data_IF_246301836341
#
_entry.id   IF_246301836341
#
_cell.length_a   1.000
_cell.length_b   1.000
_cell.length_c   1.000
_cell.angle_alpha   90.00
_cell.angle_beta   90.00
_cell.angle_gamma   90.00
#
_symmetry.space_group_name_H-M   'P 1'
#
loop_
_entity.id
_entity.type
_entity.pdbx_description
1 polymer ?
#
# COMPACT_ATOMS: atom_id res chain seq x y z
N UNK A 1 -51.70 -4.33 -2.18
CA UNK A 1 -51.62 -5.55 -1.84
C UNK A 1 -49.59 -5.85 -1.81
N UNK A 2 -49.64 -5.88 -0.53
CA UNK A 2 -47.84 -6.24 0.00
C UNK A 2 -47.83 -7.25 -0.24
N UNK A 3 -47.18 -7.70 -1.07
CA UNK A 3 -46.19 -9.09 -0.93
C UNK A 3 -44.72 -9.29 -0.15
N UNK A 4 -44.46 -10.27 0.30
CA UNK A 4 -42.84 -10.40 0.70
C UNK A 4 -42.72 -9.88 2.78
N UNK A 5 -43.35 -10.11 2.93
CA UNK A 5 -43.57 -10.04 4.60
C UNK A 5 -42.80 -11.83 4.84
N UNK A 6 -43.29 -12.66 4.32
CA UNK A 6 -42.94 -14.48 4.55
C UNK A 6 -41.35 -14.19 4.20
N UNK A 7 -40.65 -13.70 3.14
CA UNK A 7 -39.84 -14.19 2.54
C UNK A 7 -38.79 -13.52 3.30
N UNK A 8 -38.75 -12.95 4.01
CA UNK A 8 -37.80 -11.94 5.05
C UNK A 8 -37.86 -13.05 6.25
N UNK A 9 -39.05 -13.41 6.61
CA UNK A 9 -39.34 -14.49 7.65
C UNK A 9 -38.31 -15.24 7.74
N UNK A 10 -38.32 -16.32 6.53
CA UNK A 10 -37.63 -17.60 6.01
C UNK A 10 -36.32 -17.20 6.12
N UNK A 11 -35.64 -16.35 5.72
CA UNK A 11 -34.06 -15.47 5.80
C UNK A 11 -33.59 -15.47 7.27
N UNK A 12 -34.09 -15.03 7.99
CA UNK A 12 -34.05 -14.50 9.58
C UNK A 12 -33.71 -16.21 10.00
N UNK A 13 -34.93 -17.70 10.17
CA UNK A 13 -34.78 -18.80 10.58
C UNK A 13 -33.72 -19.27 9.95
N UNK A 14 -33.18 -19.53 9.05
CA UNK A 14 -32.12 -20.05 8.10
C UNK A 14 -30.57 -19.28 8.60
N UNK A 15 -30.90 -17.63 9.23
CA UNK A 15 -29.40 -17.27 9.34
C UNK A 15 -29.71 -17.81 10.74
N UNK A 16 -30.40 -18.04 11.50
CA UNK A 16 -30.25 -18.30 13.05
C UNK A 16 -30.07 -19.93 13.41
N UNK A 17 -30.57 -20.71 12.15
CA UNK A 17 -30.45 -22.20 12.29
C UNK A 17 -28.70 -22.55 11.48
N UNK A 18 -28.18 -21.45 10.57
CA UNK A 18 -26.64 -21.47 10.32
C UNK A 18 -25.93 -21.38 11.82
N UNK A 19 -26.32 -20.36 12.36
CA UNK A 19 -25.71 -19.75 13.73
C UNK A 19 -25.80 -20.87 14.71
N UNK A 20 -27.02 -21.85 14.74
CA UNK A 20 -26.89 -22.94 15.44
C UNK A 20 -26.25 -24.12 14.91
N UNK A 21 -26.45 -24.26 14.21
CA UNK A 21 -24.97 -25.62 13.43
C UNK A 21 -23.56 -24.79 13.67
N UNK A 22 -23.33 -23.87 13.37
CA UNK A 22 -22.53 -23.16 13.78
C UNK A 22 -21.54 -23.71 15.29
N UNK A 23 -22.51 -22.97 16.11
CA UNK A 23 -22.34 -23.30 17.51
C UNK A 23 -22.21 -25.18 17.82
N UNK A 24 -22.88 -25.64 17.48
CA UNK A 24 -22.69 -27.15 17.34
C UNK A 24 -21.79 -28.02 16.60
N UNK A 25 -21.03 -26.51 16.16
CA UNK A 25 -20.04 -27.81 14.84
C UNK A 25 -18.23 -26.58 15.77
N UNK A 26 -18.33 -26.25 16.25
CA UNK A 26 -17.25 -25.51 17.20
C UNK A 26 -16.45 -26.53 17.99
N UNK A 27 -17.47 -27.47 18.72
CA UNK A 27 -16.85 -28.25 19.65
C UNK A 27 -16.25 -29.56 18.64
N UNK A 28 -17.04 -29.80 17.37
CA UNK A 28 -16.36 -30.85 16.33
C UNK A 28 -14.58 -29.98 15.57
N UNK A 29 -14.98 -28.55 16.01
CA UNK A 29 -13.39 -27.77 14.90
C UNK A 29 -12.36 -27.40 16.47
N UNK A 30 -12.73 -27.16 17.78
CA UNK A 30 -11.89 -27.67 19.04
C UNK A 30 -10.97 -28.89 18.90
N UNK A 31 -11.45 -29.97 18.67
CA UNK A 31 -11.17 -31.54 18.46
C UNK A 31 -9.89 -31.62 17.24
N UNK A 32 -9.53 -30.48 16.58
CA UNK A 32 -8.07 -30.71 15.69
C UNK A 32 -7.06 -30.96 16.66
N UNK A 33 -6.14 -32.07 16.55
CA UNK A 33 -5.27 -32.58 17.22
C UNK A 33 -4.14 -30.82 17.40
N UNK A 34 -3.56 -30.68 18.57
CA UNK A 34 -2.58 -29.99 18.34
C UNK A 34 -1.54 -29.81 17.64
N UNK A 35 -0.83 -30.95 17.87
CA UNK A 35 -0.26 -31.61 16.74
C UNK A 35 -0.33 -30.87 14.96
N UNK A 36 -1.11 -31.08 14.76
CA UNK A 36 -1.56 -30.52 13.10
C UNK A 36 -1.55 -29.15 13.32
N UNK A 37 -1.79 -28.43 14.35
CA UNK A 37 -1.35 -26.75 14.58
C UNK A 37 -0.29 -26.85 14.22
N UNK A 38 0.58 -27.25 15.30
CA UNK A 38 2.15 -27.13 15.38
C UNK A 38 2.86 -26.99 14.19
N UNK A 39 2.69 -28.44 13.56
CA UNK A 39 3.19 -28.74 12.26
C UNK A 39 2.98 -27.77 11.09
N UNK A 40 1.88 -27.36 11.53
CA UNK A 40 1.35 -26.01 10.12
C UNK A 40 2.57 -24.70 11.22
N UNK A 41 2.60 -24.95 12.00
CA UNK A 41 3.18 -23.62 11.74
C UNK A 41 4.70 -23.64 11.82
N UNK A 42 5.12 -24.41 11.77
CA UNK A 42 6.57 -24.94 11.70
C UNK A 42 6.55 -24.65 9.78
N UNK A 43 5.86 -25.38 9.13
CA UNK A 43 5.49 -25.35 7.79
C UNK A 43 5.24 -23.95 7.15
N UNK A 44 5.18 -22.92 7.35
CA UNK A 44 5.04 -21.98 7.74
C UNK A 44 5.81 -20.91 8.06
N UNK A 45 6.36 -20.88 9.07
CA UNK A 45 7.73 -20.75 9.11
C UNK A 45 9.03 -20.67 8.55
N UNK A 46 9.36 -22.02 7.69
CA UNK A 46 10.40 -22.15 7.09
C UNK A 46 9.96 -21.59 6.07
N UNK A 47 8.71 -22.02 5.58
CA UNK A 47 8.23 -21.09 3.62
C UNK A 47 8.91 -19.61 3.66
N UNK A 48 8.27 -18.82 5.33
CA UNK A 48 8.67 -17.77 5.08
C UNK A 48 10.72 -17.48 5.47
N UNK A 49 11.21 -18.05 6.07
CA UNK A 49 12.94 -18.25 6.37
C UNK A 49 12.91 -18.40 4.79
N UNK A 50 12.99 -19.30 4.44
CA UNK A 50 13.43 -19.58 3.21
C UNK A 50 13.16 -19.19 1.94
N UNK A 51 12.03 -18.32 1.80
CA UNK A 51 11.98 -16.94 0.67
C UNK A 51 13.04 -15.82 1.15
N UNK A 52 13.74 -15.26 1.51
CA UNK A 52 14.41 -14.23 2.01
C UNK A 52 15.29 -14.53 1.33
N UNK A 53 15.27 -12.87 0.34
CA UNK A 53 16.52 -13.65 -0.34
C UNK A 53 17.99 -13.24 0.37
N UNK A 54 19.02 -14.41 -0.15
CA UNK A 54 19.97 -14.44 0.43
C UNK A 54 20.84 -14.00 -0.48
N UNK A 55 20.94 -13.64 -1.41
CA UNK A 55 22.29 -13.05 -2.15
C UNK A 55 21.12 -11.90 -3.32
N UNK A 56 22.05 -11.09 -4.21
CA UNK A 56 21.48 -9.69 -4.81
C UNK A 56 21.59 -10.46 -6.20
N UNK A 57 20.52 -10.57 -6.91
CA UNK A 57 20.70 -10.84 -8.34
C UNK A 57 20.99 -9.40 -9.40
N UNK A 58 21.27 -9.32 -10.49
CA UNK A 58 20.97 -7.95 -11.70
C UNK A 58 19.72 -8.60 -12.47
N UNK A 59 19.38 -7.17 -12.74
CA UNK A 59 17.70 -7.14 -13.62
C UNK A 59 18.93 -7.67 -15.02
N UNK A 60 18.39 -8.58 -15.74
CA UNK A 60 18.71 -8.72 -16.95
C UNK A 60 17.39 -9.05 -17.72
N UNK A 61 17.32 -8.20 -19.39
CA UNK A 61 15.62 -7.71 -19.82
C UNK A 61 15.06 -9.34 -19.94
N UNK A 62 14.15 -9.38 -19.84
CA UNK A 62 13.57 -10.91 -19.95
C UNK A 62 14.08 -11.93 -19.51
N UNK A 63 14.88 -11.98 -18.69
CA UNK A 63 15.75 -13.14 -18.31
C UNK A 63 15.44 -13.20 -16.50
N UNK A 64 15.78 -12.42 -15.87
CA UNK A 64 15.89 -12.15 -15.22
C UNK A 64 15.09 -10.71 -13.92
N UNK A 65 14.69 -10.46 -12.62
CA UNK A 65 14.63 -9.81 -11.88
C UNK A 65 16.10 -9.07 -11.07
N UNK A 66 16.21 -7.77 -10.53
CA UNK A 66 17.06 -7.15 -10.27
C UNK A 66 16.30 -8.00 -8.15
N UNK A 67 17.37 -8.62 -7.71
CA UNK A 67 16.68 -9.04 -6.00
C UNK A 67 17.49 -8.30 -5.02
N UNK A 68 16.87 -7.75 -4.51
CA UNK A 68 17.92 -7.17 -3.28
C UNK A 68 18.23 -8.28 -2.24
N UNK A 69 19.60 -8.22 -1.63
CA UNK A 69 20.05 -9.42 -0.32
C UNK A 69 19.19 -8.77 0.71
N UNK A 70 18.43 -9.57 1.17
CA UNK A 70 17.39 -9.50 2.75
C UNK A 70 16.48 -8.92 2.55
N UNK A 71 16.02 -8.36 0.98
CA UNK A 71 14.41 -8.38 1.26
C UNK A 71 13.40 -9.42 0.92
N UNK A 72 12.49 -9.62 0.84
CA UNK A 72 11.40 -10.87 0.83
C UNK A 72 11.00 -10.39 -0.25
N UNK A 73 10.66 -11.52 -1.32
CA UNK A 73 9.71 -11.31 -2.70
C UNK A 73 8.39 -10.49 -2.58
N UNK A 74 8.04 -9.08 -2.94
CA UNK A 74 6.71 -8.55 -3.69
C UNK A 74 6.70 -9.06 -5.21
N UNK A 75 5.85 -9.10 -5.62
CA UNK A 75 5.38 -8.43 -7.08
C UNK A 75 4.27 -7.39 -7.24
N UNK A 76 4.79 -6.43 -7.93
CA UNK A 76 3.79 -5.72 -8.79
C UNK A 76 3.20 -6.31 -9.44
N UNK A 77 1.89 -6.22 -9.90
CA UNK A 77 0.51 -7.35 -10.44
C UNK A 77 -0.54 -6.01 -11.26
N UNK A 78 -0.73 -6.12 -12.17
CA UNK A 78 -1.34 -5.82 -12.88
C UNK A 78 -3.29 -6.66 -12.62
N UNK A 79 -3.69 -5.83 -12.36
CA UNK A 79 -5.07 -6.83 -11.89
C UNK A 79 -6.23 -6.76 -13.12
N UNK A 80 -5.99 -7.62 -13.94
CA UNK A 80 -6.85 -7.65 -15.74
C UNK A 80 -8.12 -8.83 -14.91
N UNK A 81 -9.04 -8.06 -15.88
CA UNK A 81 -10.47 -8.85 -15.35
C UNK A 81 -10.66 -9.60 -16.41
N UNK A 82 -11.20 -10.56 -16.96
CA UNK A 82 -12.26 -10.95 -18.50
C UNK A 82 -11.67 -12.06 -19.37
N UNK A 83 -11.37 -11.99 -20.13
CA UNK A 83 -10.95 -13.03 -21.15
C UNK A 83 -9.58 -14.13 -20.39
N UNK A 84 -9.55 -15.21 -21.51
CA UNK A 84 -8.63 -16.49 -21.26
C UNK A 84 -6.91 -15.80 -21.49
N UNK A 85 -6.92 -14.46 -22.27
CA UNK A 85 -5.46 -14.30 -22.06
C UNK A 85 -5.22 -12.42 -20.96
N UNK A 86 -6.49 -12.30 -20.67
CA UNK A 86 -6.36 -11.60 -19.46
C UNK A 86 -6.09 -12.62 -17.83
N UNK A 87 -6.33 -12.76 -17.91
CA UNK A 87 -6.21 -14.10 -17.00
C UNK A 87 -4.78 -14.63 -17.06
N UNK A 88 -4.19 -15.03 -18.22
CA UNK A 88 -3.10 -15.47 -18.36
C UNK A 88 -2.02 -14.07 -17.94
N UNK A 89 -2.55 -12.65 -18.06
CA UNK A 89 -1.77 -11.75 -17.90
C UNK A 89 -1.63 -11.67 -16.58
N UNK A 90 -2.43 -11.49 -15.59
CA UNK A 90 -2.85 -11.63 -14.31
C UNK A 90 -1.82 -12.62 -13.64
N UNK A 91 -1.72 -13.69 -14.34
CA UNK A 91 -0.82 -14.90 -13.70
C UNK A 91 0.66 -14.61 -13.85
N UNK A 92 0.94 -14.07 -14.94
CA UNK A 92 2.36 -14.29 -15.72
C UNK A 92 3.16 -12.88 -15.90
N UNK A 93 2.42 -11.45 -16.02
CA UNK A 93 2.98 -10.37 -15.53
C UNK A 93 3.16 -9.85 -14.55
N UNK A 94 4.09 -9.41 -14.24
CA UNK A 94 4.64 -9.37 -12.80
C UNK A 94 6.21 -9.12 -12.59
N UNK A 95 6.21 -8.09 -12.02
CA UNK A 95 7.74 -7.48 -11.73
C UNK A 95 7.73 -7.66 -10.59
N UNK A 96 9.07 -7.91 -9.76
CA UNK A 96 9.76 -8.07 -8.59
C UNK A 96 9.62 -7.17 -7.88
N UNK A 97 9.40 -6.92 -6.88
CA UNK A 97 9.58 -5.27 -5.92
C UNK A 97 10.49 -5.48 -4.77
N UNK A 98 11.64 -4.59 -4.99
CA UNK A 98 12.49 -4.18 -4.14
C UNK A 98 12.09 -3.26 -2.93
N UNK A 99 10.85 -3.08 -2.21
CA UNK A 99 10.25 -2.41 -1.40
C UNK A 99 10.85 -2.87 0.25
N UNK A 100 10.86 -2.03 1.20
CA UNK A 100 10.86 -2.09 2.58
C UNK A 100 9.97 -2.36 3.04
N UNK A 101 9.01 -1.78 2.52
CA UNK A 101 7.33 -2.35 3.25
C UNK A 101 6.97 -3.66 3.73
N UNK A 102 6.94 -4.97 2.93
CA UNK A 102 7.06 -6.31 3.32
C UNK A 102 7.58 -6.61 3.71
N UNK A 103 9.00 -6.08 3.84
CA UNK A 103 10.38 -6.68 4.95
C UNK A 103 10.36 -6.21 5.69
N UNK A 104 9.80 -4.86 6.60
CA UNK A 104 9.55 -4.69 7.64
C UNK A 104 8.16 -5.43 8.64
N UNK A 105 7.10 -5.86 7.34
CA UNK A 105 6.05 -6.35 7.84
C UNK A 105 6.45 -7.89 7.99
N UNK A 106 6.76 -8.31 7.32
CA UNK A 106 7.36 -10.06 7.53
C UNK A 106 8.17 -10.08 9.00
N UNK A 107 9.10 -9.32 9.01
CA UNK A 107 10.06 -9.14 10.40
C UNK A 107 9.23 -8.94 11.18
N UNK A 108 8.28 -7.68 11.16
CA UNK A 108 7.64 -7.70 12.70
C UNK A 108 6.93 -9.01 12.84
N UNK A 109 6.47 -9.40 11.95
CA UNK A 109 5.23 -10.56 11.93
C UNK A 109 6.13 -12.17 12.52
N UNK A 110 6.94 -12.29 12.13
CA UNK A 110 7.75 -13.28 12.57
C UNK A 110 7.95 -13.11 13.86
N UNK A 111 8.46 -11.58 14.52
CA UNK A 111 8.70 -11.61 15.58
C UNK A 111 7.47 -11.58 16.78
N UNK A 112 6.29 -11.04 16.49
CA UNK A 112 4.73 -11.04 17.10
C UNK A 112 4.98 -12.63 17.22
N UNK A 113 5.03 -13.60 16.30
CA UNK A 113 4.41 -15.00 16.12
C UNK A 113 5.32 -15.77 17.14
N UNK A 114 6.44 -15.84 17.09
CA UNK A 114 7.38 -16.07 18.48
C UNK A 114 7.27 -15.73 19.64
N UNK A 115 7.19 -14.53 19.95
CA UNK A 115 6.70 -13.32 21.03
C UNK A 115 5.20 -13.38 21.85
N UNK A 116 4.67 -13.91 20.79
CA UNK A 116 2.89 -13.80 21.40
C UNK A 116 1.93 -14.84 21.02
N UNK A 117 3.10 -15.61 20.27
CA UNK A 117 2.35 -16.98 19.41
C UNK A 117 2.97 -18.60 19.62
N UNK A 118 3.99 -18.17 20.01
CA UNK A 118 4.83 -19.30 20.46
C UNK A 118 5.43 -20.15 19.31
N UNK A 119 5.38 -19.51 18.26
CA UNK A 119 6.24 -19.59 16.76
C UNK A 119 7.58 -19.66 17.13
N UNK A 120 8.17 -20.61 16.05
CA UNK A 120 9.81 -21.30 16.37
C UNK A 120 10.38 -19.24 15.95
N UNK A 121 11.69 -19.43 17.40
CA UNK A 121 12.61 -18.56 16.81
C UNK A 121 13.12 -17.95 15.32
N UNK A 122 12.85 -16.84 14.71
CA UNK A 122 13.51 -16.99 13.91
C UNK A 122 15.27 -16.60 14.16
N UNK A 123 16.03 -16.74 12.95
CA UNK A 123 17.24 -16.65 13.45
C UNK A 123 17.94 -15.13 13.49
N UNK A 124 18.68 -15.14 14.33
CA UNK A 124 19.64 -13.54 14.75
C UNK A 124 20.19 -13.21 12.73
N UNK A 125 20.71 -13.88 12.27
CA UNK A 125 21.00 -14.31 10.61
C UNK A 125 20.24 -13.55 10.13
N UNK A 126 18.30 -13.85 9.92
CA UNK A 126 17.39 -13.92 8.85
C UNK A 126 17.31 -11.72 9.72
N UNK A 127 16.91 -11.70 10.87
CA UNK A 127 16.90 -10.47 11.25
C UNK A 127 18.15 -9.57 10.66
N UNK A 128 19.46 -9.50 10.81
CA UNK A 128 20.55 -8.70 10.28
C UNK A 128 20.25 -8.87 9.14
N UNK A 129 20.04 -9.66 8.24
CA UNK A 129 20.09 -9.67 6.74
C UNK A 129 18.89 -8.73 6.03
N UNK A 130 17.62 -8.57 6.75
CA UNK A 130 16.88 -7.67 6.87
C UNK A 130 17.18 -6.46 7.06
N UNK A 131 17.77 -6.00 8.21
CA UNK A 131 18.45 -4.61 9.03
C UNK A 131 19.12 -4.17 7.80
N UNK A 132 19.89 -4.97 7.35
CA UNK A 132 21.13 -4.39 6.20
C UNK A 132 20.56 -3.96 5.25
N UNK A 133 19.92 -4.40 4.77
CA UNK A 133 19.04 -3.93 3.35
C UNK A 133 18.15 -2.22 3.66
N UNK A 134 17.55 -2.33 4.93
CA UNK A 134 17.18 -0.85 5.24
C UNK A 134 17.52 0.35 5.34
N UNK A 135 19.25 0.27 4.85
CA UNK A 135 20.30 1.45 4.59
C UNK A 135 19.43 2.20 3.48
N UNK A 136 19.57 1.05 2.49
CA UNK A 136 19.03 1.77 0.83
C UNK A 136 18.03 2.24 0.93
N UNK A 137 16.74 2.49 2.24
CA UNK A 137 15.77 3.12 1.80
C UNK A 137 15.82 4.51 2.68
N UNK A 138 16.71 4.81 3.61
CA UNK A 138 16.96 5.72 4.32
C UNK A 138 16.71 6.94 3.55
N UNK A 139 15.48 8.30 3.75
CA UNK A 139 15.70 9.30 2.96
C UNK A 139 17.03 10.26 3.09
N UNK A 140 17.92 9.82 2.10
CA UNK A 140 19.60 10.68 1.96
C UNK A 140 18.89 11.84 1.89
N UNK A 141 18.21 12.71 1.61
CA UNK A 141 17.88 14.20 1.13
C UNK A 141 17.67 14.95 2.23
N UNK A 142 17.74 14.48 3.75
CA UNK A 142 17.77 14.95 4.81
C UNK A 142 18.86 15.15 5.62
N UNK A 143 18.59 16.53 6.48
CA UNK A 143 19.75 16.55 7.25
C UNK A 143 20.29 15.36 8.15
N UNK A 144 21.59 14.93 8.27
CA UNK A 144 22.08 13.25 8.97
C UNK A 144 21.51 13.35 10.13
N UNK A 145 21.06 12.31 10.93
CA UNK A 145 20.25 11.41 11.79
C UNK A 145 18.62 12.10 12.08
N UNK A 146 18.13 10.46 11.26
CA UNK A 146 16.74 10.94 11.44
C UNK A 146 16.11 8.88 11.17
N UNK A 147 15.01 9.06 11.04
CA UNK A 147 14.65 7.25 10.90
C UNK A 147 13.42 7.73 9.58
N UNK A 148 13.04 8.38 8.82
CA UNK A 148 12.06 8.46 7.47
C UNK A 148 13.06 7.45 6.47
N UNK A 149 11.89 6.59 6.49
CA UNK A 149 12.74 5.92 4.67
C UNK A 149 11.66 6.08 3.49
N UNK A 150 12.33 5.76 2.47
CA UNK A 150 11.38 5.60 0.95
C UNK A 150 10.83 4.14 1.28
N UNK A 151 9.53 4.19 0.19
CA UNK A 151 8.91 2.69 0.06
C UNK A 151 10.40 2.02 -1.16
N UNK A 152 10.82 2.26 -1.56
CA UNK A 152 12.03 1.87 -2.81
C UNK A 152 12.82 2.08 -2.41
N UNK A 153 14.32 1.82 -2.49
CA UNK A 153 15.71 1.66 -2.75
C UNK A 153 15.63 3.25 -3.31
N UNK A 154 16.94 4.10 -2.61
CA UNK A 154 17.41 5.48 -3.31
C UNK A 154 18.53 5.27 -3.82
N UNK A 155 18.60 5.89 -5.26
CA UNK A 155 19.79 5.79 -6.11
C UNK A 155 20.39 7.64 -6.18
N UNK A 156 21.42 7.61 -6.24
CA UNK A 156 21.61 8.97 -6.24
C UNK A 156 21.72 9.33 -7.90
N UNK A 157 21.26 10.58 -8.30
CA UNK A 157 21.27 11.59 -9.47
C UNK A 157 22.44 12.47 -9.24
N UNK A 158 23.49 12.40 -10.09
CA UNK A 158 24.56 13.48 -10.28
C UNK A 158 23.97 14.40 -11.03
N UNK A 159 23.41 14.18 -11.83
CA UNK A 159 22.78 15.67 -13.00
C UNK A 159 22.25 16.40 -11.79
N UNK A 160 20.94 16.06 -11.12
CA UNK A 160 20.71 16.87 -10.39
C UNK A 160 20.71 17.17 -8.56
N UNK A 161 21.98 16.25 -8.15
CA UNK A 161 22.70 16.33 -7.04
C UNK A 161 21.67 15.69 -5.72
N UNK A 162 20.56 14.70 -5.76
CA UNK A 162 19.89 14.38 -5.26
C UNK A 162 19.73 13.20 -5.46
N UNK A 163 18.89 12.07 -4.27
CA UNK A 163 18.95 11.08 -3.74
C UNK A 163 17.13 10.56 -4.36
N UNK A 164 17.29 9.97 -5.45
CA UNK A 164 15.70 9.66 -5.86
C UNK A 164 15.38 7.78 -5.80
N UNK A 165 14.05 7.62 -5.41
CA UNK A 165 13.25 6.41 -5.17
C UNK A 165 13.40 5.82 -6.90
N UNK A 166 13.88 4.46 -6.60
CA UNK A 166 14.66 3.79 -8.01
C UNK A 166 13.80 2.27 -7.74
N UNK A 167 12.67 2.24 -7.97
CA UNK A 167 12.50 0.73 -8.39
C UNK A 167 12.87 -0.23 -9.48
N UNK A 168 14.18 -0.09 -9.18
CA UNK A 168 15.09 -1.33 -10.22
C UNK A 168 14.39 -1.88 -11.76
N UNK A 169 13.86 -2.35 -10.93
CA UNK A 169 13.04 -3.49 -11.78
C UNK A 169 11.89 -2.90 -12.90
N UNK A 170 10.89 -2.28 -12.21
CA UNK A 170 9.95 -1.37 -12.98
C UNK A 170 10.13 -0.16 -13.96
N UNK A 171 10.91 0.73 -13.20
CA UNK A 171 11.94 1.73 -14.16
C UNK A 171 13.08 1.30 -15.74
N UNK A 172 13.61 0.06 -15.64
CA UNK A 172 14.07 -0.56 -16.65
C UNK A 172 13.53 -1.36 -16.78
N UNK A 173 12.09 -1.85 -16.95
CA UNK A 173 11.19 -2.17 -18.05
C UNK A 173 10.85 -1.15 -18.84
N UNK A 174 10.19 0.17 -17.98
CA UNK A 174 9.52 1.41 -18.45
C UNK A 174 10.74 1.83 -19.63
N UNK A 175 12.24 1.59 -19.41
CA UNK A 175 13.06 2.07 -20.03
C UNK A 175 13.14 1.53 -21.63
N UNK A 176 12.73 0.03 -21.24
CA UNK A 176 13.37 -1.07 -22.05
C UNK A 176 11.97 -0.87 -22.85
N UNK A 177 10.77 -0.57 -22.69
CA UNK A 177 9.64 -0.69 -23.41
C UNK A 177 9.81 0.67 -24.86
N UNK A 178 10.51 1.99 -24.37
CA UNK A 178 11.11 2.98 -25.07
C UNK A 178 11.86 1.70 -26.17
N UNK A 179 12.56 1.18 -26.47
CA UNK A 179 12.92 0.64 -27.52
C UNK A 179 12.65 -0.33 -27.95
N UNK A 180 11.45 -1.24 -27.93
CA UNK A 180 10.60 -2.14 -28.75
C UNK A 180 9.93 -2.09 -29.75
N UNK A 181 9.31 -2.57 -30.43
CA UNK A 181 8.38 -2.64 -31.74
C UNK A 181 6.99 -2.95 -31.05
N UNK A 182 6.77 -1.89 -30.28
CA UNK A 182 5.58 -2.64 -29.66
C UNK A 182 4.39 -2.75 -30.45
N UNK A 183 4.72 -1.89 -31.55
CA UNK A 183 3.34 -1.68 -32.58
C UNK A 183 2.92 -3.54 -33.23
N UNK A 184 4.34 -4.00 -33.05
CA UNK A 184 4.77 -4.84 -34.30
C UNK A 184 4.63 -5.91 -33.39
N UNK A 185 5.42 -5.94 -31.97
CA UNK A 185 4.95 -7.32 -31.10
C UNK A 185 3.27 -7.34 -31.07
N UNK A 186 2.82 -6.28 -30.82
CA UNK A 186 0.86 -6.17 -30.54
C UNK A 186 0.42 -6.61 -31.55
N UNK A 187 0.53 -6.51 -33.03
CA UNK A 187 0.45 -6.83 -33.81
C UNK A 187 0.32 -8.33 -34.05
N UNK A 188 1.77 -9.20 -33.81
CA UNK A 188 2.33 -10.59 -33.67
C UNK A 188 0.98 -11.00 -32.43
N UNK A 189 1.00 -10.18 -31.77
CA UNK A 189 0.07 -11.29 -30.45
C UNK A 189 -1.04 -11.48 -30.93
N UNK A 190 -1.92 -10.21 -31.67
CA UNK A 190 -3.23 -10.12 -32.11
C UNK A 190 -3.38 -11.30 -33.25
N UNK A 191 -2.33 -11.64 -33.82
CA UNK A 191 -1.94 -12.82 -34.66
C UNK A 191 -2.56 -14.35 -34.25
N UNK A 192 -1.77 -14.83 -32.95
CA UNK A 192 -1.94 -15.51 -32.45
C UNK A 192 -3.08 -15.86 -31.32
N UNK A 193 -4.22 -14.83 -31.41
CA UNK A 193 -5.16 -14.80 -30.63
C UNK A 193 -4.75 -14.00 -29.07
N UNK A 194 -3.88 -13.81 -28.88
CA UNK A 194 -3.83 -12.85 -28.19
C UNK A 194 -4.36 -11.01 -27.95
N UNK A 195 -5.63 -10.88 -28.30
CA UNK A 195 -6.15 -9.95 -29.05
C UNK A 195 -6.37 -8.48 -27.02
N UNK A 196 -6.08 -8.92 -26.26
CA UNK A 196 -5.80 -7.92 -24.87
C UNK A 196 -4.66 -8.04 -24.73
N UNK A 197 -3.40 -8.68 -25.10
CA UNK A 197 -2.28 -8.26 -24.87
C UNK A 197 -1.53 -7.13 -25.48
N UNK A 198 -2.07 -6.80 -26.42
CA UNK A 198 -1.69 -5.92 -27.65
C UNK A 198 -1.82 -5.00 -27.17
N UNK A 199 -3.13 -4.37 -26.52
CA UNK A 199 -4.12 -3.31 -25.78
C UNK A 199 -3.57 -2.93 -25.04
N UNK A 200 -3.06 -3.97 -24.09
CA UNK A 200 -1.78 -3.82 -22.73
C UNK A 200 -0.49 -3.37 -23.10
N UNK A 201 -0.09 -3.91 -23.88
CA UNK A 201 1.23 -3.24 -24.52
C UNK A 201 1.42 -1.83 -24.63
N UNK A 202 0.00 -1.35 -25.81
CA UNK A 202 -0.40 0.24 -26.01
C UNK A 202 -0.40 0.91 -25.27
N UNK A 203 -1.38 0.42 -24.29
CA UNK A 203 -1.36 1.34 -22.80
C UNK A 203 -0.35 1.46 -21.79
N UNK A 204 0.20 0.32 -21.53
CA UNK A 204 1.22 0.59 -21.23
C UNK A 204 2.41 1.36 -21.34
N UNK A 205 2.49 1.47 -22.63
CA UNK A 205 3.64 2.09 -23.48
C UNK A 205 3.11 3.92 -23.27
N UNK A 206 1.75 3.88 -23.87
CA UNK A 206 1.23 5.02 -23.38
C UNK A 206 1.13 5.69 -22.03
N UNK A 207 0.88 5.20 -20.89
CA UNK A 207 1.17 5.23 -19.71
C UNK A 207 2.62 5.62 -18.63
N UNK A 208 3.64 5.19 -19.86
CA UNK A 208 5.19 4.48 -19.52
C UNK A 208 5.50 6.15 -18.77
N UNK A 209 5.12 7.35 -19.70
CA UNK A 209 5.81 8.71 -18.48
C UNK A 209 4.91 9.28 -17.53
N UNK A 210 4.01 8.08 -17.07
CA UNK A 210 3.04 8.43 -15.76
C UNK A 210 3.60 7.41 -14.88
N UNK A 211 3.61 6.29 -15.76
CA UNK A 211 4.53 5.09 -14.53
C UNK A 211 5.91 5.25 -14.28
N UNK A 212 6.40 6.09 -14.98
CA UNK A 212 7.70 6.56 -14.55
C UNK A 212 8.01 7.64 -13.43
N UNK A 213 6.72 8.81 -13.70
CA UNK A 213 6.81 9.90 -12.98
C UNK A 213 6.35 9.39 -11.40
N UNK A 214 5.54 8.27 -11.12
CA UNK A 214 4.57 7.91 -10.31
C UNK A 214 5.93 6.81 -9.34
N UNK A 215 6.84 6.52 -10.49
CA UNK A 215 8.71 6.01 -9.43
C UNK A 215 8.91 6.97 -8.79
N UNK A 216 8.88 8.13 -8.85
CA UNK A 216 9.68 9.45 -8.26
C UNK A 216 8.86 9.47 -6.83
N UNK A 217 8.67 8.48 -6.08
CA UNK A 217 8.26 9.08 -4.78
C UNK A 217 8.58 9.51 -3.88
N UNK A 218 8.32 10.75 -3.05
CA UNK A 218 9.60 10.89 -1.47
C UNK A 218 9.24 10.21 -0.69
N UNK A 219 10.18 9.75 0.31
CA UNK A 219 9.67 8.99 1.87
C UNK A 219 8.06 9.25 2.23
N UNK A 220 8.05 8.57 2.78
CA UNK A 220 6.29 8.20 3.37
C UNK A 220 6.04 7.58 4.64
N UNK A 221 5.18 7.95 5.58
CA UNK A 221 5.04 7.87 6.59
C UNK A 221 4.30 6.70 6.95
N UNK A 222 4.17 6.25 5.68
CA UNK A 222 3.78 4.50 5.85
C UNK A 222 5.05 3.70 6.28
N UNK A 223 5.84 3.62 5.69
CA UNK A 223 7.28 2.73 5.55
C UNK A 223 7.58 2.95 6.63
N UNK A 224 8.24 4.78 7.23
CA UNK A 224 8.45 5.19 8.10
C UNK A 224 7.71 4.60 9.46
N UNK A 225 6.24 4.39 9.62
CA UNK A 225 5.69 3.76 10.69
C UNK A 225 6.03 2.24 11.10
N UNK A 226 6.21 1.71 9.69
CA UNK A 226 6.16 0.25 10.30
C UNK A 226 7.60 0.11 10.13
N UNK A 227 8.78 0.94 10.10
CA UNK A 227 9.98 0.18 10.24
C UNK A 227 10.65 0.43 11.62
N UNK A 228 9.89 1.90 12.26
CA UNK A 228 9.35 2.36 13.55
C UNK A 228 9.00 0.54 14.57
N UNK A 229 7.80 0.65 14.16
CA UNK A 229 6.95 -0.55 14.92
C UNK A 229 7.94 -1.56 15.07
N UNK A 230 9.03 -2.11 13.53
CA UNK A 230 9.63 -3.45 13.68
C UNK A 230 11.03 -2.73 14.50
N UNK A 231 11.31 -1.86 14.40
CA UNK A 231 12.16 -1.20 15.41
C UNK A 231 12.19 -1.36 17.16
N UNK A 232 10.55 -1.19 17.48
CA UNK A 232 10.25 -1.47 18.60
C UNK A 232 9.49 -2.78 19.35
N UNK A 233 9.01 -3.85 17.96
CA UNK A 233 9.33 -4.77 18.34
C UNK A 233 10.66 -6.05 18.62
N UNK A 234 11.53 -5.62 18.00
CA UNK A 234 13.28 -5.21 18.28
C UNK A 234 13.52 -5.51 19.82
N UNK A 235 12.96 -3.90 20.03
CA UNK A 235 13.66 -3.51 21.21
C UNK A 235 12.95 -4.32 22.28
N UNK A 236 11.52 -5.09 22.01
CA UNK A 236 11.51 -5.70 23.18
C UNK A 236 11.99 -6.97 23.50
N UNK A 237 12.18 -7.64 22.70
CA UNK A 237 12.95 -8.89 22.08
C UNK A 237 14.52 -8.48 22.18
N UNK A 238 15.18 -7.43 22.84
CA UNK A 238 16.38 -7.38 22.75
C UNK A 238 17.57 -8.47 23.73
N UNK A 239 16.88 -8.93 24.69
CA UNK A 239 17.33 -10.27 25.22
C UNK A 239 17.43 -11.91 24.14
N UNK A 240 16.33 -11.52 23.55
CA UNK A 240 16.61 -12.84 22.14
C UNK A 240 17.56 -12.02 20.91
N UNK A 241 17.39 -10.86 20.55
CA UNK A 241 17.79 -10.71 19.87
C UNK A 241 19.19 -9.48 19.86
N UNK A 242 19.91 -9.26 20.97
CA UNK A 242 20.46 -8.46 20.99
C UNK A 242 21.56 -7.91 20.33
N UNK A 243 22.00 -8.42 19.19
CA UNK A 243 22.85 -8.06 17.78
C UNK A 243 21.92 -7.32 17.00
N UNK A 244 21.03 -7.67 16.45
CA UNK A 244 19.96 -7.32 15.86
C UNK A 244 19.52 -5.92 16.48
N UNK A 245 19.01 -5.92 17.71
CA UNK A 245 18.23 -4.53 18.18
C UNK A 245 19.70 -3.11 18.02
N UNK A 246 20.82 -4.40 18.24
CA UNK A 246 22.02 -2.77 18.54
C UNK A 246 22.39 -2.55 17.17
N UNK A 247 22.09 -3.15 15.69
CA UNK A 247 22.46 -2.63 14.65
C UNK A 247 21.32 -1.79 14.68
N UNK A 248 19.91 -2.28 14.44
CA UNK A 248 18.67 -1.31 14.19
C UNK A 248 18.75 -0.24 14.56
N UNK A 249 19.05 -0.24 16.47
CA UNK A 249 19.31 1.35 17.06
C UNK A 249 20.22 1.68 17.00
N UNK A 250 21.41 1.51 16.27
CA UNK A 250 22.68 2.45 15.75
C UNK A 250 22.73 3.05 14.50
N UNK A 251 21.61 1.87 13.50
CA UNK A 251 21.07 2.94 12.23
C UNK A 251 19.78 4.25 12.28
N UNK A 252 19.29 4.00 13.27
CA UNK A 252 18.29 4.85 13.75
C UNK A 252 18.25 5.38 15.00
N UNK A 253 19.25 6.55 14.91
CA UNK A 253 19.66 7.58 15.90
C UNK A 253 18.66 8.47 16.51
N UNK A 254 18.09 8.60 15.61
CA UNK A 254 17.26 9.98 15.58
C UNK A 254 15.60 9.37 15.57
N UNK A 255 14.40 8.60 16.45
CA UNK A 255 13.75 7.88 15.89
C UNK A 255 12.17 9.51 16.13
N UNK A 256 12.79 10.34 16.86
CA UNK A 256 11.55 11.38 17.58
C UNK A 256 11.56 11.98 15.93
N UNK A 257 12.21 12.15 14.84
CA UNK A 257 12.16 12.34 13.46
C UNK A 257 10.77 12.00 12.36
N UNK A 258 10.38 11.02 13.05
CA UNK A 258 9.51 10.27 12.32
C UNK A 258 7.58 10.73 13.18
N UNK A 259 7.96 11.23 14.33
CA UNK A 259 6.86 11.79 14.49
C UNK A 259 6.83 13.31 14.59
N UNK A 260 8.20 14.24 14.49
CA UNK A 260 7.80 15.07 14.11
C UNK A 260 7.56 15.44 12.75
N UNK A 261 7.99 14.33 11.88
CA UNK A 261 7.49 14.08 10.53
C UNK A 261 6.07 14.23 10.20
N UNK A 262 5.23 13.46 10.72
CA UNK A 262 3.89 13.22 10.85
C UNK A 262 4.16 14.71 11.51
N UNK A 263 3.79 15.19 12.97
CA UNK A 263 3.16 16.23 13.24
C UNK A 263 3.41 17.54 11.83
N UNK A 264 4.42 17.28 11.25
CA UNK A 264 4.83 18.58 10.34
C UNK A 264 4.08 18.48 8.98
N UNK A 265 4.53 17.34 8.29
CA UNK A 265 3.15 16.59 7.10
C UNK A 265 1.74 16.69 7.39
N UNK A 266 1.43 16.78 8.46
CA UNK A 266 -0.52 16.30 8.68
C UNK A 266 -1.03 17.64 7.89
N UNK A 267 -2.70 16.91 7.83
CA UNK A 267 -3.11 17.68 7.16
C UNK A 267 -4.17 18.31 7.96
N UNK A 268 -4.08 19.80 8.46
CA UNK A 268 -4.27 20.45 8.96
C UNK A 268 -5.75 21.45 8.01
N UNK A 269 -7.06 21.46 8.17
CA UNK A 269 -8.40 22.01 7.18
C UNK A 269 -8.62 23.45 7.91
N UNK A 270 -8.23 23.55 9.12
CA UNK A 270 -8.73 24.76 9.64
C UNK A 270 -7.41 25.73 9.43
N UNK A 271 -6.04 25.17 9.73
CA UNK A 271 -5.06 25.94 9.39
C UNK A 271 -4.85 27.23 7.84
N UNK A 272 -4.49 28.37 7.95
CA UNK A 272 -4.32 29.26 7.22
C UNK A 272 -3.23 28.96 6.17
N UNK A 273 -1.98 28.13 6.49
CA UNK A 273 -0.74 27.53 5.70
C UNK A 273 -1.01 26.79 4.15
N UNK A 274 -0.66 26.60 3.40
CA UNK A 274 -0.96 25.76 2.21
C UNK A 274 -0.60 24.81 2.44
N UNK A 275 0.57 24.81 2.84
CA UNK A 275 1.51 23.33 2.66
C UNK A 275 0.37 22.24 3.86
N UNK A 276 -0.16 23.03 4.62
CA UNK A 276 -1.15 21.81 5.90
C UNK A 276 -2.52 22.03 5.09
N UNK A 277 -3.07 22.81 4.95
CA UNK A 277 -4.63 22.85 4.86
C UNK A 277 -4.88 22.51 3.34
N UNK A 278 -4.13 21.52 2.20
CA UNK A 278 -4.22 21.08 1.64
C UNK A 278 -4.52 19.92 0.99
N UNK A 279 -4.91 19.21 0.47
CA UNK A 279 -5.26 17.44 0.18
C UNK A 279 -6.17 17.35 -1.19
N UNK A 280 -5.84 15.70 -1.32
CA UNK A 280 -6.62 15.16 -2.10
C UNK A 280 -8.16 15.19 -2.46
N UNK A 281 -9.02 15.84 -3.34
CA UNK A 281 -10.14 15.73 -3.06
C UNK A 281 -10.58 14.16 -3.01
N UNK A 282 -10.32 13.48 -3.18
CA UNK A 282 -10.98 12.03 -2.61
C UNK A 282 -10.97 11.88 -1.15
N UNK A 283 -10.18 12.60 -1.00
CA UNK A 283 -9.69 12.40 1.40
C UNK A 283 -10.53 13.28 1.25
N UNK A 284 -10.48 14.55 0.99
CA UNK A 284 -12.01 15.65 1.35
C UNK A 284 -12.96 15.04 1.39
N UNK A 285 -13.14 14.29 0.18
CA UNK A 285 -14.63 14.18 -0.22
C UNK A 285 -15.52 12.65 1.37
N UNK A 286 -14.59 12.00 1.54
CA UNK A 286 -15.22 10.62 2.22
C UNK A 286 -14.88 11.42 4.19
N UNK A 287 -14.03 12.41 4.19
CA UNK A 287 -13.66 13.27 5.35
C UNK A 287 -15.26 14.18 5.95
N UNK A 288 -15.14 14.83 4.86
CA UNK A 288 -16.08 16.12 4.78
C UNK A 288 -17.23 16.37 6.20
N UNK A 289 -17.69 14.93 6.38
CA UNK A 289 -18.84 15.16 7.59
C UNK A 289 -18.28 14.78 9.05
N UNK A 290 -16.77 14.42 8.94
CA UNK A 290 -16.30 14.44 10.36
C UNK A 290 -15.58 15.92 10.46
N UNK A 291 -14.96 16.44 9.24
CA UNK A 291 -14.68 17.86 9.23
C UNK A 291 -15.65 18.70 9.46
N UNK A 292 -16.86 18.59 9.02
CA UNK A 292 -18.41 19.72 9.65
C UNK A 292 -18.36 19.64 11.10
N UNK A 293 -18.43 18.39 11.74
CA UNK A 293 -19.15 18.10 12.72
C UNK A 293 -17.52 18.34 13.63
N UNK A 294 -16.33 18.37 13.68
CA UNK A 294 -14.98 19.53 13.91
C UNK A 294 -15.23 20.60 14.30
N UNK A 295 -15.27 21.56 12.88
CA UNK A 295 -15.55 22.43 12.83
C UNK A 295 -16.94 23.24 13.37
N UNK A 296 -17.90 22.48 13.37
CA UNK A 296 -19.25 22.94 14.31
C UNK A 296 -18.99 22.93 16.28
N UNK A 297 -17.57 22.20 16.00
CA UNK A 297 -17.60 21.78 17.77
C UNK A 297 -16.00 22.47 17.87
N UNK A 298 -15.76 23.53 16.92
CA UNK A 298 -14.39 24.44 17.42
C UNK A 298 -13.40 23.16 17.88
N UNK A 299 -12.93 22.24 17.03
CA UNK A 299 -12.06 21.84 17.70
C UNK A 299 -11.00 21.88 16.58
N UNK A 300 -9.82 21.85 17.09
CA UNK A 300 -8.55 21.84 15.60
C UNK A 300 -8.44 20.04 15.09
N UNK A 301 -8.41 20.13 14.38
CA UNK A 301 -7.81 18.55 13.25
C UNK A 301 -6.61 18.49 12.58
N UNK A 302 -5.47 17.93 13.03
CA UNK A 302 -4.53 17.08 12.17
C UNK A 302 -4.51 15.38 12.10
N UNK A 303 -4.57 15.69 10.53
CA UNK A 303 -4.28 14.04 9.88
C UNK A 303 -2.98 13.77 9.56
N UNK A 304 -3.15 12.47 9.61
CA UNK A 304 -1.99 11.90 9.20
C UNK A 304 -1.64 11.45 8.05
N UNK A 305 -0.96 12.57 7.28
CA UNK A 305 -0.92 12.31 5.93
C UNK A 305 0.00 10.88 4.69
N UNK A 306 0.04 10.40 4.09
CA UNK A 306 0.45 9.07 3.09
C UNK A 306 2.16 10.03 3.23
N UNK A 307 2.27 10.97 2.26
CA UNK A 307 3.82 11.38 1.76
C UNK A 307 4.34 12.29 2.94
N UNK A 308 5.48 11.92 3.20
CA UNK A 308 6.64 13.16 4.18
C UNK A 308 7.04 14.25 3.21
N UNK A 309 5.94 14.78 2.46
CA UNK A 309 6.18 16.09 1.28
C UNK A 309 5.14 17.15 1.86
N UNK A 310 5.93 18.57 2.01
CA UNK A 310 4.62 19.64 1.78
C UNK A 310 4.59 20.11 0.29
N UNK A 311 3.56 20.87 -0.16
CA UNK A 311 3.29 21.74 -1.44
C UNK A 311 4.45 22.52 -1.72
N UNK A 312 5.16 23.01 -0.77
CA UNK A 312 6.43 23.76 -1.02
C UNK A 312 7.83 23.50 -1.10
N UNK A 313 7.73 22.02 -0.46
CA UNK A 313 9.06 21.64 -1.07
C UNK A 313 8.81 20.87 -1.97
N UNK A 314 7.89 20.48 -2.71
CA UNK A 314 7.37 19.61 -3.94
C UNK A 314 8.12 20.21 -5.64
N UNK A 315 7.23 21.95 -4.77
CA UNK A 315 7.80 22.84 -6.11
C UNK A 315 9.51 23.36 -5.96
N UNK A 316 10.13 22.69 -5.03
CA UNK A 316 11.43 22.77 -5.18
C UNK A 316 11.85 21.60 -5.53
N UNK A 317 10.86 20.41 -5.42
CA UNK A 317 11.69 18.94 -5.71
C UNK A 317 11.58 18.08 -6.98
N UNK A 318 10.68 18.54 -7.20
CA UNK A 318 9.47 17.51 -8.14
C UNK A 318 10.56 17.64 -9.53
N UNK A 319 11.35 19.00 -10.03
CA UNK A 319 12.39 19.06 -10.97
C UNK A 319 13.78 18.24 -10.96
N UNK A 320 13.88 18.18 -9.66
CA UNK A 320 14.77 17.14 -8.76
C UNK A 320 14.27 15.37 -8.58
N UNK A 321 12.87 15.48 -9.39
CA UNK A 321 12.77 13.84 -9.22
C UNK A 321 12.21 13.40 -8.46
N UNK A 322 11.57 14.11 -7.07
CA UNK A 322 10.90 13.75 -6.20
C UNK A 322 9.28 14.24 -6.28
N UNK A 323 7.88 13.81 -6.23
CA UNK A 323 7.11 14.29 -6.29
C UNK A 323 6.06 13.56 -5.58
N UNK A 324 4.80 13.99 -4.82
CA UNK A 324 3.88 13.49 -4.43
C UNK A 324 2.64 12.65 -5.85
N UNK A 325 1.81 11.38 -5.61
CA UNK A 325 1.74 11.16 -6.25
C UNK A 325 0.50 11.97 -6.84
N UNK A 326 0.41 12.53 -8.22
CA UNK A 326 -0.57 13.70 -8.73
C UNK A 326 -0.13 14.76 -7.87
N UNK A 327 1.02 14.94 -7.74
CA UNK A 327 1.08 16.39 -6.65
C UNK A 327 0.64 17.05 -5.84
N UNK A 328 0.07 15.97 -4.88
CA UNK A 328 -0.99 16.58 -3.58
C UNK A 328 -0.67 14.93 -2.95
N UNK A 329 -1.03 15.67 -1.13
CA UNK A 329 -0.54 14.31 -0.25
C UNK A 329 -2.14 13.91 -0.06
N UNK A 330 -2.43 12.85 0.38
CA UNK A 330 -3.85 12.11 0.88
C UNK A 330 -3.38 11.51 2.41
N UNK A 331 -4.91 11.36 2.52
CA UNK A 331 -4.73 10.69 3.57
C UNK A 331 -5.83 9.26 3.14
N UNK A 332 -4.53 8.13 3.32
CA UNK A 332 -4.91 6.86 3.35
C UNK A 332 -5.08 5.99 4.63
N UNK A 333 -6.09 5.51 4.82
CA UNK A 333 -6.94 5.01 6.05
C UNK A 333 -5.81 3.53 7.20
N UNK A 334 -5.10 2.98 5.67
CA UNK A 334 -4.14 2.00 6.10
C UNK A 334 -2.83 2.74 6.57
N UNK A 335 -2.17 3.89 5.72
CA UNK A 335 -1.21 4.56 6.59
C UNK A 335 -1.71 4.85 7.92
N UNK A 336 -2.92 5.76 8.05
CA UNK A 336 -3.02 5.83 9.27
C UNK A 336 -3.03 4.79 10.53
N UNK A 337 -3.89 3.67 10.00
CA UNK A 337 -3.75 2.80 11.28
C UNK A 337 -1.82 1.94 11.26
N UNK A 338 -1.10 2.72 9.74
CA UNK A 338 0.10 1.53 10.68
C UNK A 338 0.49 2.70 11.53
N UNK A 339 0.39 4.15 11.11
CA UNK A 339 1.44 4.99 11.88
C UNK A 339 0.31 4.74 13.39
N UNK A 340 -0.82 4.51 13.89
CA UNK A 340 -0.98 4.73 14.87
C UNK A 340 -1.16 2.61 15.22
N UNK A 341 -0.16 1.97 14.64
CA UNK A 341 0.39 0.87 15.01
C UNK A 341 1.97 1.55 15.70
N UNK A 342 2.74 1.99 14.72
CA UNK A 342 3.82 2.16 15.27
C UNK A 342 4.07 3.47 16.28
N UNK A 343 2.83 4.31 16.42
CA UNK A 343 2.81 4.96 18.32
C UNK A 343 2.11 3.85 18.82
N UNK A 344 1.16 3.07 19.02
CA UNK A 344 0.40 2.13 19.51
C UNK A 344 0.38 0.93 19.62
N UNK A 345 1.23 0.16 20.07
CA UNK A 345 0.96 -1.72 20.09
C UNK A 345 -0.69 -1.86 20.74
N UNK A 346 -1.34 -1.97 19.59
CA UNK A 346 -2.61 -2.75 19.63
C UNK A 346 -2.76 -3.90 19.25
N UNK A 347 -3.19 -4.66 20.70
CA UNK A 347 -2.80 -6.07 20.61
C UNK A 347 -4.54 -6.50 20.23
N UNK A 348 -5.32 -5.51 20.65
CA UNK A 348 -6.83 -5.85 20.25
C UNK A 348 -7.56 -5.72 18.35
N UNK A 349 -6.77 -5.65 18.10
CA UNK A 349 -7.13 -5.96 16.54
C UNK A 349 -7.33 -7.49 15.97
N UNK A 350 -6.19 -8.35 16.45
CA UNK A 350 -6.11 -9.33 16.49
C UNK A 350 -6.84 -10.57 16.27
N UNK A 351 -7.67 -10.80 17.60
CA UNK A 351 -8.60 -11.44 17.91
C UNK A 351 -9.60 -11.53 16.88
N UNK A 352 -10.06 -10.38 16.36
CA UNK A 352 -11.36 -10.69 15.41
C UNK A 352 -10.33 -11.05 14.20
N UNK A 353 -9.47 -10.68 13.34
CA UNK A 353 -8.79 -11.21 12.37
C UNK A 353 -8.54 -12.44 12.27
N UNK A 354 -8.08 -13.17 13.54
CA UNK A 354 -7.33 -14.64 13.75
C UNK A 354 -8.85 -15.54 13.29
N UNK A 355 -9.96 -14.71 13.97
CA UNK A 355 -11.09 -15.60 13.44
C UNK A 355 -11.53 -16.28 12.32
N UNK A 356 -11.67 -15.01 11.40
CA UNK A 356 -11.64 -15.23 10.01
C UNK A 356 -11.11 -15.93 8.85
N UNK A 357 -9.54 -15.92 9.71
CA UNK A 357 -8.52 -16.87 8.63
C UNK A 357 -8.28 -17.79 9.17
N UNK A 358 -8.91 -18.71 9.93
CA UNK A 358 -8.57 -19.97 10.53
C UNK A 358 -10.23 -20.38 9.47
N UNK A 359 -10.61 -19.65 9.29
CA UNK A 359 -12.05 -20.00 8.19
C UNK A 359 -11.58 -20.98 6.89
N UNK A 360 -10.61 -19.46 6.29
CA UNK A 360 -10.60 -19.59 4.98
C UNK A 360 -9.19 -19.48 3.98
N UNK A 361 -8.21 -19.37 4.84
CA UNK A 361 -7.02 -18.90 4.24
C UNK A 361 -6.03 -20.90 3.66
N UNK A 362 -6.98 -21.61 3.66
CA UNK A 362 -6.16 -23.05 3.76
C UNK A 362 -7.20 -23.89 3.24
N UNK A 363 -8.42 -23.72 2.34
CA UNK A 363 -9.77 -24.50 1.94
C UNK A 363 -8.86 -24.47 0.21
N UNK A 364 -9.17 -25.52 -0.70
CA UNK A 364 -9.59 -25.66 -1.89
C UNK A 364 -10.02 -25.16 -2.68
N UNK A 365 -10.97 -24.45 -1.88
CA UNK A 365 -12.13 -23.38 -2.87
C UNK A 365 -11.58 -21.90 -2.91
N UNK A 366 -10.35 -21.73 -2.22
CA UNK A 366 -10.08 -20.20 -2.40
C UNK A 366 -8.67 -20.83 -1.96
N UNK A 367 -8.11 -20.13 -3.27
CA UNK A 367 -6.55 -19.94 -3.07
C UNK A 367 -6.07 -18.73 -2.82
N UNK A 368 -5.70 -17.99 -1.67
CA UNK A 368 -5.66 -17.00 -0.94
C UNK A 368 -4.75 -16.14 -1.88
N UNK A 369 -4.86 -15.56 -2.97
CA UNK A 369 -3.59 -14.66 -3.76
C UNK A 369 -3.11 -14.30 -2.38
N UNK A 370 -1.70 -13.98 -2.66
CA UNK A 370 -1.01 -13.47 -1.77
C UNK A 370 -1.30 -12.26 -1.00
N UNK A 371 -1.23 -11.86 0.21
CA UNK A 371 -1.31 -10.55 1.00
C UNK A 371 -1.19 -9.39 -0.05
N UNK A 372 -1.93 -8.58 -0.47
CA UNK A 372 -1.76 -7.54 -0.93
C UNK A 372 -2.22 -6.37 -0.17
N UNK A 373 -1.60 -5.09 -1.03
CA UNK A 373 -2.03 -3.66 -0.87
C UNK A 373 -1.65 -3.25 -2.52
N UNK A 374 -2.57 -2.14 -2.69
CA UNK A 374 -2.92 -1.81 -3.54
C UNK A 374 -2.91 -0.36 -4.20
N UNK A 375 -2.43 0.09 -5.22
CA UNK A 375 -2.40 1.80 -5.57
C UNK A 375 -3.28 2.29 -5.03
N UNK A 376 -3.26 3.77 -4.92
CA UNK A 376 -4.05 5.01 -4.69
C UNK A 376 -5.48 4.69 -5.83
N UNK A 377 -5.33 4.49 -6.84
CA UNK A 377 -6.22 4.41 -8.08
C UNK A 377 -6.61 3.08 -8.15
N UNK A 378 -7.91 3.14 -8.05
CA UNK A 378 -8.40 1.77 -8.00
C UNK A 378 -9.22 1.34 -9.65
N UNK A 379 -9.49 2.48 -10.44
CA UNK A 379 -9.51 2.41 -11.77
C UNK A 379 -9.81 4.45 -12.16
N UNK A 380 -10.44 4.24 -13.54
CA UNK A 380 -10.36 5.75 -14.16
C UNK A 380 -11.09 6.76 -13.22
N UNK A 381 -12.00 6.32 -12.35
CA UNK A 381 -12.87 6.90 -11.97
C UNK A 381 -12.93 7.27 -10.44
N UNK A 382 -11.76 6.94 -9.94
CA UNK A 382 -11.28 7.03 -8.68
C UNK A 382 -9.80 8.06 -8.90
N UNK A 383 -9.41 8.36 -9.62
CA UNK A 383 -8.81 9.58 -9.82
C UNK A 383 -8.97 11.01 -8.94
N UNK A 384 -8.08 11.73 -7.98
CA UNK A 384 -8.86 13.01 -7.88
C UNK A 384 -9.21 13.45 -8.58
N UNK A 385 -9.64 14.25 -9.60
CA UNK A 385 -9.77 15.39 -10.63
C UNK A 385 -11.18 14.94 -10.97
N UNK A 386 -11.95 13.27 -10.33
CA UNK A 386 -13.27 13.22 -10.30
C UNK A 386 -13.93 13.39 -9.60
N UNK A 387 -13.48 14.07 -8.36
CA UNK A 387 -14.26 15.04 -7.18
C UNK A 387 -13.81 16.48 -6.96
N UNK A 388 -14.62 16.99 -6.37
CA UNK A 388 -15.05 18.05 -6.24
C UNK A 388 -13.42 18.79 -5.51
N UNK A 389 -12.91 19.88 -6.23
CA UNK A 389 -11.52 20.76 -5.76
C UNK A 389 -11.56 22.10 -5.82
N UNK A 390 -11.35 22.83 -5.35
CA UNK A 390 -11.66 24.37 -5.16
C UNK A 390 -10.17 25.14 -6.04
N UNK A 391 -8.72 24.11 -6.37
CA UNK A 391 -7.30 24.67 -6.54
C UNK A 391 -7.02 23.51 -7.71
N UNK A 392 -6.17 24.57 -8.50
CA UNK A 392 -5.48 23.73 -9.53
C UNK A 392 -4.09 24.62 -10.61
N UNK A 393 -3.12 23.49 -10.10
CA UNK A 393 -1.99 24.20 -10.67
C UNK A 393 -1.34 23.18 -10.86
N UNK A 394 0.13 23.47 -11.76
CA UNK A 394 1.27 22.47 -12.24
C UNK A 394 2.29 22.62 -10.95
N UNK A 395 2.83 21.24 -10.59
CA UNK A 395 3.53 21.00 -9.94
C UNK A 395 4.85 22.05 -10.01
N UNK A 396 5.04 23.14 -10.41
CA UNK A 396 5.99 24.81 -9.80
C UNK A 396 5.11 25.58 -9.23
N UNK A 397 3.93 25.68 -9.06
CA UNK A 397 2.68 26.36 -8.44
C UNK A 397 2.25 27.15 -9.24
N UNK A 398 2.17 27.18 -10.31
CA UNK A 398 1.62 28.64 -11.10
C UNK A 398 0.15 27.94 -11.55
N UNK A 399 -1.19 28.69 -11.19
CA UNK A 399 -2.45 28.55 -11.10
C UNK A 399 -2.58 27.93 -12.90
N UNK A 400 -3.52 27.34 -12.89
CA UNK A 400 -4.27 26.98 -13.73
C UNK A 400 -5.80 27.07 -14.02
N UNK A 401 -6.07 28.46 -14.85
CA UNK A 401 -7.35 28.88 -15.18
C UNK A 401 -7.60 29.42 -16.42
N UNK A 402 -8.50 29.21 -17.05
CA UNK A 402 -9.90 28.38 -16.40
C UNK A 402 -9.62 27.14 -16.42
N UNK A 403 -9.84 26.16 -15.53
CA UNK A 403 -9.66 24.66 -15.42
C UNK A 403 -9.73 23.73 -16.64
N UNK A 404 -10.52 24.34 -17.74
CA UNK A 404 -10.18 23.45 -18.85
C UNK A 404 -9.42 23.64 -20.02
N UNK A 405 -9.04 24.69 -19.63
CA UNK A 405 -7.37 25.45 -20.29
C UNK A 405 -6.48 24.00 -20.43
N UNK A 406 -6.20 22.78 -19.62
CA UNK A 406 -5.32 22.17 -19.54
C UNK A 406 -5.50 20.76 -18.72
N UNK A 407 -5.85 19.58 -18.84
CA UNK A 407 -6.60 18.18 -18.60
C UNK A 407 -5.51 17.51 -17.41
N UNK A 408 -5.96 17.19 -15.96
CA UNK A 408 -4.88 16.86 -15.11
C UNK A 408 -3.85 15.82 -15.55
N UNK A 409 -2.83 15.70 -15.37
CA UNK A 409 -1.97 14.65 -15.61
C UNK A 409 -0.56 14.92 -14.89
N UNK A 410 0.39 14.15 -14.73
CA UNK A 410 1.62 13.95 -13.75
C UNK A 410 2.39 15.04 -13.51
N UNK A 411 2.07 16.51 -14.71
CA UNK A 411 2.48 17.36 -14.09
C UNK A 411 1.69 18.76 -13.53
N UNK A 412 0.28 18.10 -13.20
CA UNK A 412 -0.35 19.21 -12.33
C UNK A 412 -0.57 18.55 -10.99
N UNK A 413 -1.52 19.52 -10.16
CA UNK A 413 -1.77 19.65 -8.78
C UNK A 413 -3.48 19.97 -8.74
N UNK A 414 -4.61 18.49 -8.32
CA UNK A 414 -5.88 19.36 -8.36
C UNK A 414 -5.93 18.87 -7.28
N UNK A 415 -6.93 19.82 -6.53
CA UNK A 415 -6.33 19.44 -4.84
C UNK A 415 -7.86 20.29 -3.80
N UNK A 416 -8.62 20.38 -2.74
CA UNK A 416 -9.02 20.99 -1.79
C UNK A 416 -7.86 21.67 -1.13
N UNK A 417 -8.51 22.85 -0.97
CA UNK A 417 -7.70 24.10 -0.25
C UNK A 417 -8.83 24.72 1.13
N UNK A 418 -8.02 24.36 2.47
CA UNK A 418 -8.94 24.30 3.87
C UNK A 418 -10.07 23.74 3.47
N UNK A 419 -11.09 23.88 4.40
CA UNK A 419 -12.10 23.89 4.81
C UNK A 419 -13.36 24.41 4.24
N UNK A 420 -14.38 23.74 3.13
CA UNK A 420 -15.17 24.23 2.23
C UNK A 420 -16.66 23.91 3.62
N UNK A 421 -17.38 24.77 2.83
CA UNK A 421 -18.90 24.79 4.02
C UNK A 421 -19.39 23.63 3.33
N UNK A 422 -20.70 23.09 3.92
CA UNK A 422 -21.91 21.89 3.53
C UNK A 422 -22.56 22.39 2.14
N UNK A 423 -22.88 23.56 1.94
CA UNK A 423 -23.80 24.62 1.47
C UNK A 423 -22.62 24.48 -0.29
N UNK A 424 -21.39 25.11 0.49
CA UNK A 424 -20.64 25.23 -1.29
C UNK A 424 -19.73 23.58 -1.45
N UNK A 425 -19.81 23.01 -0.84
CA UNK A 425 -19.15 22.24 -1.28
C UNK A 425 -20.62 21.03 -1.74
N UNK A 426 -21.94 21.06 -1.99
CA UNK A 426 -23.11 20.68 -2.07
C UNK A 426 -22.93 21.38 -4.07
N UNK A 427 -22.72 22.11 -3.91
CA UNK A 427 -22.89 22.90 -5.06
C UNK A 427 -21.76 22.39 -6.16
N UNK A 428 -20.31 22.57 -5.40
CA UNK A 428 -19.42 21.82 -6.06
C UNK A 428 -19.37 20.51 -6.27
N UNK A 429 -20.51 19.23 -5.93
CA UNK A 429 -20.71 18.14 -6.50
C UNK A 429 -21.94 18.11 -7.27
N UNK A 430 -22.40 19.15 -7.50
CA UNK A 430 -23.63 18.91 -8.70
C UNK A 430 -22.99 19.45 -9.94
N UNK A 431 -21.62 20.06 -9.94
CA UNK A 431 -20.56 20.39 -11.02
C UNK A 431 -19.90 18.77 -11.99
N UNK A 432 -20.01 19.30 -12.87
CA UNK A 432 -19.11 18.14 -13.49
C UNK A 432 -17.56 18.81 -13.60
N UNK A 433 -16.89 18.01 -13.15
CA UNK A 433 -15.12 18.06 -12.83
C UNK A 433 -14.62 17.74 -13.77
N UNK A 434 -14.04 18.12 -14.76
CA UNK A 434 -13.22 18.14 -15.68
C UNK A 434 -14.59 17.43 -17.26
N UNK A 435 -15.34 17.65 -17.23
CA UNK A 435 -16.24 17.20 -18.18
C UNK A 435 -17.11 15.86 -17.68
N UNK A 436 -16.44 15.02 -16.41
CA UNK A 436 -16.90 13.70 -15.53
C UNK A 436 -17.93 14.38 -14.11
N UNK A 437 -18.96 13.24 -14.70
CA UNK A 437 -19.86 13.47 -13.23
C UNK A 437 -18.98 12.59 -12.06
N UNK A 438 -19.60 13.05 -11.41
CA UNK A 438 -18.58 12.80 -9.35
C UNK A 438 -19.38 11.21 -9.24
N UNK A 439 -18.17 10.15 -9.51
CA UNK A 439 -18.32 8.77 -8.92
C UNK A 439 -19.08 8.81 -7.79
N UNK A 440 -20.56 8.14 -7.61
CA UNK A 440 -21.16 7.99 -6.60
C UNK A 440 -21.50 6.54 -5.88
N UNK A 441 -21.07 5.83 -7.05
CA UNK A 441 -20.69 4.25 -6.78
C UNK A 441 -20.01 3.36 -6.66
N UNK A 442 -19.36 3.05 -6.09
CA UNK A 442 -18.18 1.91 -6.58
C UNK A 442 -18.95 0.38 -7.43
N UNK A 443 -18.33 0.22 -8.52
CA UNK A 443 -18.45 -1.00 -8.87
C UNK A 443 -17.47 -1.68 -8.75
N UNK A 444 -16.48 -1.86 -7.98
CA UNK A 444 -15.55 -2.78 -7.50
C UNK A 444 -14.23 -2.26 -8.25
N UNK A 445 -13.10 -3.07 -7.96
CA UNK A 445 -11.70 -2.78 -8.93
C UNK A 445 -11.74 -3.02 -9.96
N UNK A 446 -10.90 -2.21 -10.90
CA UNK A 446 -10.85 -2.50 -12.31
C UNK A 446 -12.38 -2.62 -13.25
N UNK A 447 -13.26 -1.75 -12.72
CA UNK A 447 -14.54 -1.86 -12.90
C UNK A 447 -14.55 -1.21 -14.29
N UNK A 448 -14.00 -1.00 -14.75
CA UNK A 448 -14.40 0.19 -16.24
C UNK A 448 -13.14 -1.34 -17.48
N UNK A 449 -12.94 -2.18 -16.95
CA UNK A 449 -12.35 -3.46 -17.99
C UNK A 449 -11.62 -2.60 -19.05
N UNK A 450 -11.02 -1.51 -18.84
CA UNK A 450 -10.56 -0.97 -19.77
C UNK A 450 -8.66 -0.47 -19.69
N UNK A 451 -8.39 -0.51 -18.29
CA UNK A 451 -7.43 -0.36 -17.77
C UNK A 451 -6.97 -1.62 -17.21
N UNK A 452 -5.39 -1.42 -16.17
CA UNK A 452 -5.13 -2.75 -14.90
C UNK A 452 -5.12 -1.47 -13.90
N UNK A 453 -5.66 -2.47 -12.80
CA UNK A 453 -5.27 -1.48 -11.48
C UNK A 453 -3.71 -2.10 -10.53
N UNK A 454 -3.04 -1.19 -10.63
CA UNK A 454 -1.75 -1.54 -10.09
C UNK A 454 -1.86 -2.93 -8.41
N UNK A 455 -1.80 -3.39 -7.92
CA UNK A 455 -1.22 -4.17 -6.71
C UNK A 455 -0.22 -5.28 -6.83
N UNK A 456 -0.03 -5.05 -5.17
CA UNK A 456 1.52 -5.98 -4.61
C UNK A 456 0.52 -6.44 -4.42
N UNK A 457 1.83 -8.17 -4.35
CA UNK A 457 1.21 -9.49 -4.03
C UNK A 457 2.59 -10.29 -3.47
N UNK A 458 2.60 -10.54 -1.67
CA UNK A 458 3.91 -11.36 -1.47
C UNK A 458 2.96 -12.53 -0.80
N UNK A 459 3.76 -13.77 -1.29
CA UNK A 459 3.44 -15.15 -0.58
C UNK A 459 4.32 -14.90 0.61
N UNK A 460 5.25 -14.65 1.06
CA UNK A 460 5.90 -14.70 2.47
C UNK A 460 5.01 -13.26 3.47
N UNK A 461 4.79 -12.40 2.87
CA UNK A 461 3.67 -12.16 3.43
C UNK A 461 2.67 -12.52 4.17
N UNK A 462 2.01 -13.73 3.11
CA UNK A 462 0.74 -14.17 3.71
C UNK A 462 0.83 -15.20 4.44
N UNK A 463 2.37 -15.83 4.56
CA UNK A 463 2.65 -16.88 5.29
C UNK A 463 2.73 -16.54 6.43
N UNK A 464 3.51 -15.33 6.81
CA UNK A 464 3.93 -14.59 8.22
C UNK A 464 2.21 -14.10 8.86
N UNK A 465 1.86 -13.87 8.25
CA UNK A 465 0.30 -13.03 8.42
C UNK A 465 -0.41 -14.62 9.15
N UNK A 466 -0.62 -16.01 8.31
CA UNK A 466 -1.21 -16.65 8.48
C UNK A 466 -0.19 -17.69 9.70
N UNK A 467 0.79 -17.37 10.10
CA UNK A 467 1.81 -17.83 10.83
C UNK A 467 1.28 -17.31 12.30
N UNK A 468 1.40 -15.78 12.38
CA UNK A 468 1.10 -15.16 13.37
C UNK A 468 -0.60 -15.76 13.99
N UNK A 469 -1.44 -15.24 12.94
CA UNK A 469 -2.60 -16.08 13.40
C UNK A 469 -3.09 -17.30 13.53
N UNK A 470 -2.39 -18.43 13.13
CA UNK A 470 -2.14 -19.44 13.74
C UNK A 470 -1.57 -20.05 15.27
N UNK A 471 -0.52 -19.27 15.06
CA UNK A 471 0.47 -19.04 16.42
C UNK A 471 -0.26 -18.70 17.69
N UNK A 472 -1.16 -17.82 17.78
CA UNK A 472 -2.48 -17.06 18.40
C UNK A 472 -3.22 -17.80 18.76
N UNK A 473 -3.70 -18.19 17.87
CA UNK A 473 -4.77 -19.46 17.98
C UNK A 473 -4.48 -20.53 18.79
N UNK A 474 -2.64 -20.85 18.63
CA UNK A 474 -2.40 -22.16 19.77
C UNK A 474 -2.70 -21.74 21.42
N UNK A 475 -2.66 -20.39 21.27
CA UNK A 475 -2.43 -19.96 23.15
C UNK A 475 -3.63 -19.79 23.37
N UNK A 476 -4.38 -19.54 22.70
CA UNK A 476 -6.16 -19.48 23.13
C UNK A 476 -6.74 -20.62 23.83
N UNK A 477 -6.34 -21.79 22.48
CA UNK A 477 -7.16 -23.41 22.17
C UNK A 477 -6.76 -24.38 23.99
N UNK A 478 -5.26 -23.51 24.69
CA UNK A 478 -4.90 -23.83 26.06
C UNK A 478 -5.65 -23.07 27.37
#
# INVERSE_FOLDING_TARGET
>A
MRPNTIAVRLFSYSVCMVCVFHAISTDAILSKPREAVDTRVQQLFDLVQTSQVQESTTFIPFYSFHKQKGVFPVYTKGNFHGTFDQTLMRDQVRFYDNNIFSTCYILTLLLEAFSHGGAPQPSEKQMLLGIDSFQDYQDKNRPYNHSIVSFWPLKYNPAKHFWQAYPANVVSYLDIIEYLPVKIIAELLGLVGLRDMDKFFEDFYKDRVENKALSLLPADLDTSSIHLAFGATLKNLKKEFPHAWRVWNSRNPNRISVFDAIKHYSYRPFSDAEDSNSIDPRTYFYLRHFLDDAKAKGNDVALITTWAQTLSEQKRQFEKGSTMARGINNICLGVTANAVLGITRVMGTVAKASEWLVHSSVGSQFKPHGALFSSSNKWSRTLPYMYPGNRYQFLNGTEIWPWSSYPPDHLTSYMVRGYIPPEQYGTLMAEQGFGHQLPRDFHGYNADNHKYMWYWESEPFTYAINLLALSKYRNIIV
#
